data_IF_161647779717
#
_entry.id   IF_161647779717
#
_cell.length_a   1.000
_cell.length_b   1.000
_cell.length_c   1.000
_cell.angle_alpha   90.00
_cell.angle_beta   90.00
_cell.angle_gamma   90.00
#
_symmetry.space_group_name_H-M   'P 1'
#
loop_
_entity.id
_entity.type
_entity.pdbx_description
1 polymer ?
#
# COMPACT_ATOMS: atom_id res chain seq x y z
N UNK A 1 6.89 13.73 27.55
CA UNK A 1 8.13 13.67 26.34
C UNK A 1 7.53 14.75 25.33
N UNK A 2 8.49 15.73 25.13
CA UNK A 2 8.56 16.43 24.04
C UNK A 2 8.53 16.29 22.56
N UNK A 3 7.73 16.98 21.63
CA UNK A 3 7.80 16.49 19.80
C UNK A 3 8.42 16.05 19.48
N UNK A 4 9.79 16.45 19.60
CA UNK A 4 10.67 15.79 19.24
C UNK A 4 11.56 14.57 19.37
N UNK A 5 11.26 14.52 20.59
CA UNK A 5 11.56 13.25 20.88
C UNK A 5 10.57 12.03 20.46
N UNK A 6 8.94 12.81 20.50
CA UNK A 6 7.84 11.44 20.23
C UNK A 6 7.80 11.29 18.50
N UNK A 7 8.67 12.27 17.51
CA UNK A 7 8.85 11.97 16.39
C UNK A 7 9.97 10.71 16.10
N UNK A 8 10.99 11.11 16.86
CA UNK A 8 11.67 10.29 16.69
C UNK A 8 11.63 8.63 17.17
N UNK A 9 10.38 8.62 18.09
CA UNK A 9 9.91 7.08 18.64
C UNK A 9 9.11 6.63 17.44
N UNK A 10 8.16 7.32 16.91
CA UNK A 10 7.22 7.13 15.55
C UNK A 10 8.44 6.85 14.27
N UNK A 11 9.43 7.26 14.13
CA UNK A 11 10.59 7.26 12.83
C UNK A 11 10.58 5.62 13.00
N UNK A 12 11.17 5.41 14.83
CA UNK A 12 11.79 3.84 14.88
C UNK A 12 10.46 3.03 14.63
N UNK A 13 9.47 3.08 15.08
CA UNK A 13 8.40 2.13 14.53
C UNK A 13 7.78 1.62 15.86
N UNK A 14 7.97 2.70 16.95
CA UNK A 14 7.63 2.71 18.63
C UNK A 14 5.77 2.73 18.34
N UNK A 15 4.90 2.16 19.00
CA UNK A 15 3.58 2.06 19.20
C UNK A 15 3.79 3.17 20.73
N UNK A 16 2.85 4.52 20.17
CA UNK A 16 2.58 5.04 21.49
C UNK A 16 0.91 4.95 21.82
N UNK A 17 1.08 5.60 23.43
CA UNK A 17 -0.55 5.79 24.03
C UNK A 17 -0.99 6.66 22.71
N UNK A 18 -2.21 6.63 22.79
CA UNK A 18 -3.32 7.39 21.83
C UNK A 18 -3.39 8.80 22.61
N UNK A 19 -3.49 9.54 22.12
CA UNK A 19 -3.43 11.46 22.77
C UNK A 19 -2.22 11.78 22.84
N UNK A 20 -0.42 10.81 22.53
CA UNK A 20 0.62 11.47 22.59
C UNK A 20 1.33 12.05 21.48
N UNK A 21 0.65 11.82 20.24
CA UNK A 21 1.42 12.90 19.22
C UNK A 21 0.20 12.89 18.68
N UNK A 22 0.27 14.19 17.88
CA UNK A 22 -0.11 15.33 17.09
C UNK A 22 0.09 15.71 16.42
N UNK A 23 -0.71 15.85 14.41
CA UNK A 23 -0.32 15.59 13.56
C UNK A 23 -0.94 15.13 12.44
N UNK A 24 -0.43 15.42 11.40
CA UNK A 24 -0.99 14.67 10.37
C UNK A 24 -0.57 13.41 9.64
N UNK A 25 0.89 13.23 10.30
CA UNK A 25 1.65 12.34 10.02
C UNK A 25 1.81 11.54 11.24
N UNK A 26 0.43 10.87 12.10
CA UNK A 26 0.09 10.39 12.82
C UNK A 26 -1.26 9.17 12.43
N UNK A 27 -1.56 8.07 12.97
CA UNK A 27 -2.22 7.15 12.61
C UNK A 27 -2.25 6.51 14.08
N UNK A 28 -3.67 6.07 14.07
CA UNK A 28 -4.60 4.79 15.02
C UNK A 28 -3.84 3.65 14.82
N UNK A 29 -3.71 2.64 15.56
CA UNK A 29 -2.98 1.32 15.62
C UNK A 29 -4.40 0.64 15.95
N UNK A 30 -4.94 -0.21 15.01
CA UNK A 30 -5.75 -1.02 15.18
C UNK A 30 -5.86 -2.53 15.11
N UNK A 31 -6.37 -3.13 16.00
CA UNK A 31 -6.43 -5.03 16.17
C UNK A 31 -7.29 -5.04 15.33
N UNK A 32 -7.00 -5.89 14.36
CA UNK A 32 -8.65 -6.29 12.95
C UNK A 32 -8.39 -7.63 13.43
N UNK A 33 -9.22 -8.83 13.57
CA UNK A 33 -9.55 -10.26 13.48
C UNK A 33 -9.84 -10.46 12.61
N UNK A 34 -9.44 -12.04 11.98
CA UNK A 34 -10.20 -12.56 10.95
C UNK A 34 -9.91 -14.06 11.33
N UNK A 35 -11.39 -14.71 10.69
CA UNK A 35 -11.84 -16.21 10.49
C UNK A 35 -11.42 -16.46 8.85
N UNK A 36 -10.95 -17.97 9.15
CA UNK A 36 -11.25 -18.89 7.70
C UNK A 36 -11.92 -20.34 7.87
N UNK A 37 -12.48 -20.53 7.30
CA UNK A 37 -13.02 -22.19 7.57
C UNK A 37 -12.01 -23.02 7.62
N UNK A 38 -10.78 -23.14 6.58
CA UNK A 38 -9.40 -24.14 6.81
C UNK A 38 -8.47 -23.65 8.37
N UNK A 39 -8.82 -22.73 8.84
CA UNK A 39 -8.57 -22.76 10.13
C UNK A 39 -9.11 -23.29 11.72
N UNK A 40 -9.96 -23.58 11.70
CA UNK A 40 -11.23 -23.97 12.99
C UNK A 40 -11.01 -22.63 13.62
N UNK A 41 -10.97 -22.92 14.66
CA UNK A 41 -11.32 -22.01 15.81
C UNK A 41 -10.39 -21.16 16.30
N UNK A 42 -9.13 -21.07 15.21
CA UNK A 42 -7.87 -20.37 15.55
C UNK A 42 -8.43 -18.89 14.68
N UNK A 43 -7.82 -17.73 15.03
CA UNK A 43 -8.38 -16.37 14.81
C UNK A 43 -6.41 -16.13 14.55
N UNK A 44 -6.51 -15.33 13.46
CA UNK A 44 -5.68 -14.14 12.58
C UNK A 44 -6.12 -13.05 13.26
N UNK A 45 -5.11 -12.32 14.20
CA UNK A 45 -5.23 -10.75 14.58
C UNK A 45 -3.84 -10.33 13.74
N UNK A 46 -4.61 -9.11 13.06
CA UNK A 46 -3.19 -7.99 12.03
C UNK A 46 -3.56 -7.04 12.85
N UNK A 47 -2.05 -6.19 13.27
CA UNK A 47 -1.94 -4.89 13.19
C UNK A 47 -1.88 -3.60 12.49
N UNK A 48 -3.10 -2.66 12.30
CA UNK A 48 -3.08 -2.24 10.87
C UNK A 48 -3.23 -0.86 11.42
N UNK A 49 -2.87 0.38 10.85
CA UNK A 49 -2.70 1.80 10.86
C UNK A 49 -4.06 1.86 10.52
N UNK A 50 -4.90 2.73 10.75
CA UNK A 50 -6.43 2.61 10.98
C UNK A 50 -7.56 3.21 9.87
N UNK A 51 -6.29 4.31 9.12
CA UNK A 51 -6.37 4.46 7.87
C UNK A 51 -6.36 3.56 6.58
N UNK A 52 -5.77 2.26 6.58
CA UNK A 52 -5.22 1.40 5.77
C UNK A 52 -6.32 -0.04 6.45
N UNK A 53 -6.91 0.11 7.63
CA UNK A 53 -7.76 -1.03 7.95
C UNK A 53 -9.02 -1.52 6.90
N UNK A 54 -9.74 -0.59 5.97
CA UNK A 54 -10.86 -0.95 5.05
C UNK A 54 -10.22 -2.11 4.41
N UNK A 55 -8.51 -1.02 3.25
CA UNK A 55 -8.23 -1.45 2.19
C UNK A 55 -7.62 -3.61 3.03
N UNK A 56 -6.96 -3.69 4.14
CA UNK A 56 -6.76 -4.90 4.42
C UNK A 56 -8.09 -5.57 4.68
N UNK A 57 -8.80 -5.09 5.42
CA UNK A 57 -10.64 -5.88 5.19
C UNK A 57 -10.44 -6.20 3.82
N UNK A 58 -10.96 -5.67 2.87
CA UNK A 58 -10.54 -5.78 1.39
C UNK A 58 -10.15 -6.82 1.02
N UNK A 59 -8.76 -6.88 1.35
CA UNK A 59 -7.91 -7.81 1.09
C UNK A 59 -7.87 -9.15 1.62
N UNK A 60 -8.33 -8.99 2.65
CA UNK A 60 -8.36 -10.32 3.16
C UNK A 60 -9.55 -11.36 3.35
N UNK A 61 -10.49 -10.57 3.17
CA UNK A 61 -11.99 -10.89 2.38
C UNK A 61 -11.30 -11.79 0.77
N UNK A 62 -11.08 -10.74 -0.13
CA UNK A 62 -10.80 -11.45 -1.18
C UNK A 62 -9.57 -12.74 -1.25
N UNK A 63 -9.18 -13.10 0.06
CA UNK A 63 -8.38 -14.32 0.25
C UNK A 63 -9.45 -15.40 0.92
N UNK A 64 -10.72 -14.85 1.29
CA UNK A 64 -11.71 -15.72 1.47
C UNK A 64 -11.52 -15.83 3.41
N UNK A 65 -10.82 -14.69 3.94
CA UNK A 65 -10.82 -14.65 5.20
C UNK A 65 -11.96 -13.63 5.85
N UNK A 66 -12.92 -13.59 7.07
CA UNK A 66 -13.80 -12.78 7.42
C UNK A 66 -13.55 -12.20 8.70
N UNK A 67 -13.49 -10.83 8.34
CA UNK A 67 -13.60 -10.02 9.60
C UNK A 67 -14.54 -10.22 10.97
N UNK A 68 -13.52 -10.60 12.05
CA UNK A 68 -14.57 -10.64 13.28
C UNK A 68 -14.73 -9.33 14.06
N UNK A 69 -15.82 -9.18 14.90
CA UNK A 69 -15.82 -8.16 15.46
C UNK A 69 -15.54 -6.45 15.38
N UNK A 70 -15.02 -6.12 16.56
CA UNK A 70 -14.79 -4.11 16.47
C UNK A 70 -13.23 -4.06 15.80
N UNK A 71 -12.67 -3.17 15.63
CA UNK A 71 -11.17 -3.31 15.43
C UNK A 71 -11.19 -1.80 16.73
N UNK A 72 -10.45 -2.24 17.52
CA UNK A 72 -9.98 -1.59 18.76
C UNK A 72 -9.29 -1.09 18.43
N UNK A 73 -8.35 0.24 18.70
CA UNK A 73 -7.37 0.81 18.99
C UNK A 73 -6.35 0.61 20.03
N UNK A 74 -5.32 0.59 19.49
CA UNK A 74 -4.57 0.05 20.39
C UNK A 74 -3.12 1.10 20.52
N UNK A 75 -3.21 2.17 19.84
CA UNK A 75 -2.18 3.47 20.20
C UNK A 75 -1.63 4.24 18.77
N UNK A 76 -1.15 4.96 19.29
CA UNK A 76 -0.41 5.57 17.81
C UNK A 76 0.85 4.98 16.98
N UNK A 77 0.63 5.16 16.04
CA UNK A 77 2.05 4.91 14.80
C UNK A 77 2.03 5.77 14.12
N UNK A 78 3.59 6.22 13.18
CA UNK A 78 3.75 6.66 12.40
C UNK A 78 2.50 6.53 10.89
N UNK A 79 1.98 7.53 10.86
CA UNK A 79 1.32 7.26 8.81
C UNK A 79 2.33 6.67 7.63
N UNK A 80 1.85 5.65 7.12
CA UNK A 80 2.66 4.97 6.13
C UNK A 80 1.58 5.48 5.24
N UNK A 81 2.34 5.78 3.98
CA UNK A 81 1.60 6.36 2.56
C UNK A 81 0.80 5.04 2.17
N UNK A 82 0.05 5.03 1.90
CA UNK A 82 -0.90 3.96 0.86
C UNK A 82 -0.12 4.01 -0.12
N UNK A 83 0.66 2.64 -0.72
CA UNK A 83 0.74 2.08 -1.65
C UNK A 83 0.02 1.10 -2.54
N UNK A 84 -0.09 0.79 -3.63
CA UNK A 84 -0.89 -0.28 -4.43
C UNK A 84 -0.48 -2.04 -3.77
N UNK A 85 -1.59 -2.29 -3.90
CA UNK A 85 -2.95 -2.22 -3.69
C UNK A 85 -3.85 -1.46 -2.95
N UNK A 86 -3.19 -1.30 -1.52
CA UNK A 86 -4.22 -0.86 -0.51
C UNK A 86 -4.66 0.76 -0.99
N UNK A 87 -3.67 1.10 -1.69
CA UNK A 87 -4.37 2.62 -2.60
C UNK A 87 -5.96 2.73 -2.67
N UNK A 88 -5.98 1.60 -3.72
CA UNK A 88 -7.24 1.28 -4.41
C UNK A 88 -7.98 0.80 -4.10
N UNK A 89 -8.11 -0.18 -3.38
CA UNK A 89 -9.29 -0.20 -2.11
C UNK A 89 -9.56 0.69 -1.26
N UNK A 90 -8.64 1.77 -0.75
CA UNK A 90 -9.37 2.87 0.08
C UNK A 90 -10.32 3.85 -0.81
N UNK A 91 -9.52 3.93 -2.06
CA UNK A 91 -10.13 5.22 -2.79
C UNK A 91 -10.89 4.77 -4.23
N UNK A 92 -10.77 3.51 -4.48
CA UNK A 92 -11.95 2.92 -5.13
C UNK A 92 -12.18 1.56 -4.94
N UNK A 93 -12.87 1.83 -4.14
CA UNK A 93 -12.93 -0.06 -3.73
C UNK A 93 -14.11 -0.80 -4.74
N UNK A 94 -14.71 0.03 -5.57
CA UNK A 94 -15.90 -0.41 -6.47
C UNK A 94 -14.99 -1.01 -7.70
N UNK A 95 -13.52 -0.77 -7.96
CA UNK A 95 -12.98 -1.11 -8.84
C UNK A 95 -11.53 -1.95 -8.24
N UNK A 96 -11.67 -1.96 -6.74
CA UNK A 96 -10.66 -2.55 -5.79
C UNK A 96 -10.01 -3.77 -6.65
N UNK A 97 -11.19 -4.86 -6.72
CA UNK A 97 -10.31 -6.11 -8.07
C UNK A 97 -9.87 -6.03 -8.81
N UNK A 98 -9.81 -5.07 -9.46
CA UNK A 98 -8.85 -4.87 -10.78
C UNK A 98 -7.45 -5.20 -10.11
N UNK A 99 -7.09 -4.50 -8.74
CA UNK A 99 -5.65 -4.18 -8.32
C UNK A 99 -5.70 -5.40 -7.36
N UNK A 100 -6.35 -6.25 -6.74
CA UNK A 100 -6.13 -7.58 -6.32
C UNK A 100 -5.96 -8.49 -7.31
N UNK A 101 -6.54 -8.67 -8.55
CA UNK A 101 -6.03 -9.21 -9.11
C UNK A 101 -4.55 -9.39 -9.98
N UNK A 102 -3.98 -8.42 -10.01
CA UNK A 102 -2.73 -8.06 -9.80
C UNK A 102 -1.51 -8.62 -8.54
N UNK A 103 -1.73 -8.65 -7.89
CA UNK A 103 -0.90 -9.16 -6.52
C UNK A 103 -0.02 -10.65 -7.18
N UNK A 104 -0.44 -11.50 -7.42
CA UNK A 104 0.60 -12.27 -7.72
C UNK A 104 1.56 -12.49 -8.89
N UNK A 105 0.61 -11.80 -10.09
CA UNK A 105 2.46 -11.32 -10.86
C UNK A 105 2.88 -10.27 -10.49
N UNK A 106 2.30 -9.46 -9.84
CA UNK A 106 3.28 -8.07 -8.54
C UNK A 106 4.79 -9.32 -7.86
N UNK A 107 3.82 -9.51 -7.28
CA UNK A 107 5.02 -10.95 -6.46
C UNK A 107 6.09 -12.04 -7.16
N UNK A 108 5.25 -12.21 -8.46
CA UNK A 108 6.57 -12.83 -9.54
C UNK A 108 7.30 -12.36 -9.75
N UNK A 109 7.23 -10.91 -10.54
CA UNK A 109 7.69 -10.03 -11.22
C UNK A 109 9.13 -9.53 -9.90
N UNK A 110 8.37 -9.43 -8.69
CA UNK A 110 9.46 -9.32 -7.73
C UNK A 110 10.45 -10.17 -7.50
N UNK A 111 10.42 -10.91 -7.52
CA UNK A 111 11.06 -12.31 -7.24
C UNK A 111 12.20 -12.16 -8.35
N UNK A 112 11.39 -12.02 -9.86
CA UNK A 112 12.23 -11.79 -10.97
C UNK A 112 12.95 -10.81 -10.82
N UNK A 113 12.76 -9.58 -10.66
CA UNK A 113 13.27 -8.63 -10.57
C UNK A 113 15.28 -8.65 -9.91
N UNK A 114 15.28 -9.62 -9.20
CA UNK A 114 16.38 -9.51 -8.47
C UNK A 114 17.47 -10.61 -9.89
N UNK A 115 17.25 -11.19 -10.23
CA UNK A 115 17.86 -12.01 -11.23
C UNK A 115 17.83 -12.07 -12.48
N UNK A 116 16.91 -11.39 -13.32
CA UNK A 116 16.18 -11.30 -14.59
C UNK A 116 15.12 -9.61 -14.76
N UNK A 117 16.23 -8.33 -14.45
CA UNK A 117 15.43 -7.40 -14.20
C UNK A 117 14.83 -6.67 -15.74
N UNK A 118 15.86 -6.98 -16.14
CA UNK A 118 14.83 -6.61 -17.99
C UNK A 118 13.50 -7.39 -18.00
N UNK A 119 13.26 -8.91 -17.97
CA UNK A 119 12.13 -9.42 -18.17
C UNK A 119 11.23 -8.63 -17.16
N UNK A 120 11.46 -8.91 -15.95
CA UNK A 120 10.58 -8.13 -14.72
C UNK A 120 10.08 -6.61 -15.07
N UNK A 121 10.90 -5.77 -15.76
CA UNK A 121 10.80 -4.52 -16.26
C UNK A 121 9.26 -5.01 -17.40
N UNK A 122 9.66 -5.01 -18.70
CA UNK A 122 8.96 -6.04 -19.52
C UNK A 122 7.39 -6.28 -19.05
N UNK A 123 7.49 -7.47 -18.45
CA UNK A 123 6.56 -7.39 -17.28
C UNK A 123 5.65 -6.63 -16.47
N UNK A 124 6.32 -6.23 -15.86
CA UNK A 124 5.32 -4.74 -14.98
C UNK A 124 4.94 -3.22 -16.54
N UNK A 125 5.36 -3.33 -17.66
CA UNK A 125 4.91 -2.64 -18.85
C UNK A 125 3.87 -3.71 -19.43
N UNK A 126 3.77 -4.31 -19.15
CA UNK A 126 2.09 -5.53 -19.45
C UNK A 126 1.60 -5.13 -18.52
N UNK A 127 1.44 -5.76 -17.27
CA UNK A 127 0.96 -5.16 -16.29
C UNK A 127 0.33 -4.08 -16.47
N UNK A 128 0.93 -2.65 -16.59
CA UNK A 128 0.82 -1.24 -16.31
C UNK A 128 0.39 -1.15 -17.83
N UNK A 129 0.22 -1.40 -19.16
CA UNK A 129 -0.98 -1.52 -19.89
C UNK A 129 -2.42 -2.35 -19.97
N UNK A 130 -2.22 -3.14 -19.56
CA UNK A 130 -3.55 -3.98 -19.29
C UNK A 130 -4.28 -3.24 -17.62
N UNK A 131 -3.95 -2.66 -17.00
CA UNK A 131 -4.59 -1.78 -15.81
C UNK A 131 -5.26 -0.87 -16.69
N UNK A 132 -3.97 0.06 -17.46
CA UNK A 132 -4.36 1.17 -17.50
C UNK A 132 -6.14 1.12 -19.12
N UNK A 133 -6.35 0.12 -19.52
CA UNK A 133 -7.12 -0.34 -20.21
C UNK A 133 -8.49 -0.28 -19.71
N UNK A 134 -8.23 -0.69 -18.22
CA UNK A 134 -9.64 -0.92 -17.01
C UNK A 134 -10.10 0.06 -16.23
N UNK A 135 -8.75 0.84 -15.85
CA UNK A 135 -8.53 1.51 -14.49
C UNK A 135 -7.62 2.06 -14.20
N UNK A 136 -7.68 2.94 -15.00
CA UNK A 136 -6.21 4.20 -15.28
C UNK A 136 -5.64 5.09 -14.52
N UNK A 137 -6.49 5.48 -13.62
CA UNK A 137 -6.30 6.15 -12.36
C UNK A 137 -5.62 5.19 -11.51
N UNK A 138 -5.40 3.79 -11.42
CA UNK A 138 -4.37 3.41 -10.29
C UNK A 138 -3.35 2.98 -11.00
N UNK A 139 -2.78 3.28 -12.51
CA UNK A 139 -1.54 3.03 -12.91
C UNK A 139 -0.42 4.06 -12.18
N UNK A 140 -1.11 5.43 -12.17
CA UNK A 140 0.62 6.12 -10.18
C UNK A 140 0.97 5.45 -9.66
N UNK A 141 0.16 4.97 -8.83
CA UNK A 141 0.78 3.98 -7.47
C UNK A 141 1.06 2.66 -7.66
N UNK A 142 0.43 2.29 -8.73
CA UNK A 142 0.76 0.71 -9.75
C UNK A 142 2.56 1.29 -10.18
N UNK A 143 2.74 2.13 -11.20
CA UNK A 143 4.25 2.37 -11.28
C UNK A 143 4.82 2.86 -10.78
N UNK A 144 4.59 3.33 -9.38
CA UNK A 144 5.56 3.76 -8.28
C UNK A 144 5.82 2.54 -7.30
N UNK A 145 4.94 1.47 -7.19
CA UNK A 145 5.09 0.11 -6.54
C UNK A 145 5.84 -0.81 -7.25
N UNK A 146 6.16 -0.51 -8.38
CA UNK A 146 6.81 -0.83 -9.08
C UNK A 146 8.62 -0.31 -9.13
N UNK A 147 8.61 1.24 -9.03
CA UNK A 147 9.73 1.44 -9.00
C UNK A 147 10.55 1.06 -7.50
N UNK A 148 9.80 1.07 -6.33
CA UNK A 148 9.92 0.90 -4.99
C UNK A 148 10.26 -1.03 -5.19
N UNK A 149 9.69 -2.03 -5.87
CA UNK A 149 10.51 -3.09 -6.22
C UNK A 149 11.74 -3.01 -6.57
N UNK A 150 11.84 -2.40 -7.75
CA UNK A 150 13.17 -2.18 -8.29
C UNK A 150 14.23 -1.94 -7.56
N UNK A 151 14.13 -0.43 -6.44
CA UNK A 151 14.92 0.47 -6.02
C UNK A 151 15.17 -0.62 -4.68
N UNK A 152 14.32 -1.19 -4.02
CA UNK A 152 15.20 -2.58 -3.14
C UNK A 152 15.96 -3.71 -3.97
N UNK A 153 16.04 -3.91 -4.81
CA UNK A 153 16.76 -4.66 -5.70
C UNK A 153 18.36 -3.75 -6.01
N UNK A 154 18.14 -2.65 -6.16
CA UNK A 154 19.07 -1.45 -5.80
C UNK A 154 19.36 -1.33 -7.66
N UNK A 155 18.27 -1.81 -8.28
CA UNK A 155 18.31 -1.00 -9.58
C UNK A 155 17.72 0.19 -9.84
N UNK A 156 18.71 1.17 -9.93
CA UNK A 156 17.99 2.77 -9.76
C UNK A 156 17.89 3.42 -10.92
N UNK A 157 18.21 2.38 -12.16
CA UNK A 157 17.80 2.59 -13.68
C UNK A 157 16.57 2.65 -14.11
N UNK A 158 16.13 1.54 -13.57
CA UNK A 158 14.65 0.91 -13.82
C UNK A 158 13.54 1.50 -12.54
N UNK A 159 14.22 1.72 -11.42
CA UNK A 159 13.33 2.54 -10.46
C UNK A 159 13.38 4.25 -11.04
N UNK A 160 14.01 4.73 -11.55
CA UNK A 160 14.01 5.91 -11.61
C UNK A 160 13.00 5.76 -13.42
N UNK A 161 13.02 5.17 -14.38
CA UNK A 161 12.32 5.30 -15.06
C UNK A 161 10.64 4.55 -14.60
N UNK A 162 10.28 3.78 -13.83
CA UNK A 162 9.23 3.51 -13.26
C UNK A 162 7.93 4.70 -12.33
N UNK A 163 8.96 5.19 -11.78
CA UNK A 163 8.79 6.93 -11.04
C UNK A 163 8.28 7.60 -12.06
N UNK A 164 9.21 7.31 -13.21
CA UNK A 164 9.09 8.99 -14.27
C UNK A 164 7.67 8.47 -15.14
N UNK A 165 7.15 7.04 -15.05
CA UNK A 165 6.27 6.42 -15.60
C UNK A 165 4.85 6.67 -14.58
N UNK A 166 5.09 6.62 -13.35
CA UNK A 166 3.69 6.99 -12.33
C UNK A 166 4.03 8.91 -12.07
N UNK A 167 4.68 9.49 -11.92
CA UNK A 167 4.64 10.89 -12.48
C UNK A 167 3.74 11.14 -13.92
N UNK A 168 3.60 10.74 -15.08
CA UNK A 168 3.12 11.10 -16.74
C UNK A 168 1.81 10.10 -16.00
N UNK A 169 1.71 8.97 -15.42
CA UNK A 169 0.19 8.71 -15.12
C UNK A 169 -0.41 9.56 -14.20
N UNK A 170 -0.24 10.33 -13.26
CA UNK A 170 -0.22 11.82 -11.97
C UNK A 170 -1.21 12.91 -13.49
N UNK A 171 -0.12 12.81 -14.28
CA UNK A 171 -0.47 14.04 -14.89
C UNK A 171 -1.70 13.73 -15.78
N UNK A 172 -1.48 13.01 -17.03
CA UNK A 172 -2.76 12.34 -17.47
C UNK A 172 -3.97 11.76 -17.20
N UNK A 173 -4.13 11.40 -15.32
CA UNK A 173 -5.46 10.90 -14.96
C UNK A 173 -5.65 11.67 -13.68
N UNK A 174 -4.73 12.93 -13.02
CA UNK A 174 -5.31 13.48 -11.88
C UNK A 174 -5.09 14.90 -12.39
N UNK A 175 -6.73 15.71 -12.59
CA UNK A 175 -7.04 16.94 -11.87
C UNK A 175 -6.62 17.62 -10.39
N UNK A 176 -6.46 18.68 -10.17
CA UNK A 176 -5.69 19.53 -10.13
C UNK A 176 -4.86 20.02 -9.18
N UNK A 177 -3.56 20.73 -9.82
CA UNK A 177 -2.30 20.64 -9.00
C UNK A 177 -2.66 21.32 -7.83
N UNK A 178 -1.96 21.26 -6.59
CA UNK A 178 -1.84 21.71 -5.47
C UNK A 178 -1.13 22.75 -5.05
N UNK A 179 -0.82 23.68 -5.26
CA UNK A 179 0.66 24.67 -5.57
C UNK A 179 1.47 25.17 -3.86
N UNK A 180 0.48 24.27 -2.85
CA UNK A 180 0.75 24.64 -2.07
C UNK A 180 1.76 24.06 -1.05
N UNK A 181 2.26 23.09 -2.00
CA UNK A 181 3.55 22.19 -1.75
C UNK A 181 4.92 22.44 -2.33
N UNK A 182 4.89 23.75 -2.89
CA UNK A 182 6.40 24.66 -3.45
C UNK A 182 7.09 25.01 -1.93
#
# INVERSE_FOLDING_TARGET
MDAAQTAVLLDNGAILLPGTAAGDDVDGLTARTYTHPALGDRRIVRLVPGTLGPAEDLALDFLGLTREGDAPDLGQVRRETLGFPAWALVNDPANGHHALALVRDVERLDRQARSKPGAAKDGFDALGKTLGRAVPHFLPTFYEQAARIFLGHENTTYAATFFGKAREAERVHNLPVEEDRL
#
